data_IF_458769425863
#
_entry.id   IF_458769425863
#
_cell.length_a   1.000
_cell.length_b   1.000
_cell.length_c   1.000
_cell.angle_alpha   90.00
_cell.angle_beta   90.00
_cell.angle_gamma   90.00
#
_symmetry.space_group_name_H-M   'P 1'
#
loop_
_entity.id
_entity.type
_entity.pdbx_description
1 polymer ?
#
# COMPACT_ATOMS: atom_id res chain seq x y z
N UNK A 1 -4.89 8.35 19.79
CA UNK A 1 -4.42 7.09 19.91
C UNK A 1 -4.19 6.04 18.80
N UNK A 2 -3.26 5.22 18.89
CA UNK A 2 -3.29 4.38 18.08
C UNK A 2 -4.09 3.40 17.88
N UNK A 3 -4.80 3.03 16.31
CA UNK A 3 -5.37 1.62 16.33
C UNK A 3 -5.15 0.57 16.66
N UNK A 4 -5.78 -0.21 17.48
CA UNK A 4 -5.87 -1.20 18.08
C UNK A 4 -6.25 -2.34 17.15
N UNK A 5 -5.81 -3.75 17.46
CA UNK A 5 -6.38 -4.63 16.07
C UNK A 5 -7.72 -4.80 16.88
N UNK A 6 -8.21 -4.67 17.84
CA UNK A 6 -9.72 -4.66 17.46
C UNK A 6 -10.45 -3.55 17.12
N UNK A 7 -9.85 -2.31 16.70
CA UNK A 7 -10.49 -0.94 15.90
C UNK A 7 -10.18 -1.98 14.45
N UNK A 8 -9.33 -2.48 14.22
CA UNK A 8 -8.74 -2.45 12.64
C UNK A 8 -9.79 -3.34 12.48
N UNK A 9 -10.00 -4.87 13.58
CA UNK A 9 -11.25 -5.78 13.24
C UNK A 9 -12.42 -5.78 12.76
N UNK A 10 -12.53 -4.74 13.65
CA UNK A 10 -14.12 -3.68 13.95
C UNK A 10 -14.08 -2.79 12.01
N UNK A 11 -13.63 -1.99 12.40
CA UNK A 11 -13.03 -1.16 10.82
C UNK A 11 -13.35 -2.08 9.72
N UNK A 12 -12.40 -3.42 9.27
CA UNK A 12 -12.19 -3.89 8.36
C UNK A 12 -12.89 -5.45 8.44
N UNK A 13 -14.02 -6.07 8.88
CA UNK A 13 -14.53 -7.38 9.23
C UNK A 13 -13.87 -8.50 7.99
N UNK A 14 -13.31 -7.93 6.77
CA UNK A 14 -12.77 -9.28 6.14
C UNK A 14 -11.55 -8.99 6.64
N UNK A 15 -10.99 -8.38 7.11
CA UNK A 15 -9.63 -8.59 7.99
C UNK A 15 -9.38 -10.14 9.19
N UNK A 16 -10.16 -9.35 9.70
CA UNK A 16 -10.70 -10.81 10.76
C UNK A 16 -9.62 -10.68 12.28
N UNK A 17 -9.86 -11.00 12.99
CA UNK A 17 -8.91 -10.43 14.29
C UNK A 17 -7.30 -11.14 14.40
N UNK A 18 -7.37 -12.32 13.74
CA UNK A 18 -6.00 -12.68 13.58
C UNK A 18 -4.98 -11.59 12.38
N UNK A 19 -5.71 -11.01 11.14
CA UNK A 19 -4.87 -10.54 10.56
C UNK A 19 -4.58 -8.81 11.21
N UNK A 20 -5.66 -8.67 12.08
CA UNK A 20 -5.76 -7.48 12.30
C UNK A 20 -4.54 -7.58 13.63
N UNK A 21 -4.20 -8.49 14.56
CA UNK A 21 -3.34 -8.50 15.61
C UNK A 21 -1.90 -8.64 14.70
N UNK A 22 -1.90 -9.32 13.73
CA UNK A 22 -0.43 -9.66 12.61
C UNK A 22 -0.16 -8.21 11.88
N UNK A 23 -1.27 -7.07 11.84
CA UNK A 23 -0.91 -5.86 11.16
C UNK A 23 -0.34 -4.62 12.39
N UNK A 24 -0.65 -5.40 13.73
CA UNK A 24 -0.64 -4.52 14.87
C UNK A 24 0.90 -4.49 14.75
N UNK A 25 1.31 -6.25 15.42
CA UNK A 25 2.59 -6.79 15.39
C UNK A 25 3.82 -6.19 14.39
N UNK A 26 3.16 -6.40 12.50
CA UNK A 26 4.56 -5.95 12.27
C UNK A 26 4.27 -4.22 12.32
N UNK A 27 3.37 -3.52 12.50
CA UNK A 27 3.56 -2.25 12.03
C UNK A 27 4.52 -1.87 13.26
N UNK A 28 4.47 -2.41 14.45
CA UNK A 28 5.49 -1.60 15.53
C UNK A 28 6.67 -2.03 15.46
N UNK A 29 7.18 -3.74 14.68
CA UNK A 29 8.62 -3.57 14.13
C UNK A 29 9.05 -2.83 13.40
N UNK A 30 7.98 -2.47 11.90
CA UNK A 30 8.86 -1.19 11.00
C UNK A 30 8.54 -0.35 11.36
N UNK A 31 8.22 0.34 12.94
CA UNK A 31 7.87 1.96 13.23
C UNK A 31 6.84 2.71 13.02
N UNK A 32 5.75 1.86 12.53
CA UNK A 32 4.57 2.45 11.83
C UNK A 32 3.83 3.24 13.01
N UNK A 33 3.52 4.58 13.35
CA UNK A 33 3.16 5.19 14.59
C UNK A 33 1.99 4.76 14.48
N UNK A 34 1.05 4.47 13.68
CA UNK A 34 -0.58 4.10 13.76
C UNK A 34 -0.96 2.82 12.70
N UNK A 35 -0.45 1.94 13.28
CA UNK A 35 -0.85 0.35 12.55
C UNK A 35 -2.67 0.76 11.68
N UNK A 36 -3.17 1.93 12.38
CA UNK A 36 -4.52 1.62 10.99
C UNK A 36 -3.85 2.25 9.89
N UNK A 37 -2.65 2.79 9.70
CA UNK A 37 -2.44 3.44 7.84
C UNK A 37 -2.42 2.26 7.42
N UNK A 38 -1.24 0.67 7.90
CA UNK A 38 -1.10 -0.40 7.26
C UNK A 38 -2.51 -0.97 6.88
N UNK A 39 -3.12 -0.85 7.50
CA UNK A 39 -4.64 -1.30 8.11
C UNK A 39 -5.42 -0.55 6.19
N UNK A 40 -5.41 0.22 5.99
CA UNK A 40 -5.93 1.18 5.13
C UNK A 40 -5.28 1.22 3.81
N UNK A 41 -4.25 1.25 3.89
CA UNK A 41 -3.05 0.62 2.88
C UNK A 41 -3.63 -0.69 2.07
N UNK A 42 -3.65 -2.00 3.02
CA UNK A 42 -3.70 -2.91 2.70
C UNK A 42 -5.52 -3.22 2.35
N UNK A 43 -6.36 -2.32 2.91
CA UNK A 43 -7.56 -1.96 2.24
C UNK A 43 -8.09 -1.18 1.09
N UNK A 44 -7.00 -0.58 0.61
CA UNK A 44 -6.66 0.31 -0.47
C UNK A 44 -6.03 -0.70 -1.66
N UNK A 45 -5.29 -1.44 -1.66
CA UNK A 45 -4.32 -2.27 -2.60
C UNK A 45 -5.15 -3.62 -2.64
N UNK A 46 -5.69 -4.36 -1.75
CA UNK A 46 -6.60 -5.19 -1.84
C UNK A 46 -7.65 -5.08 -2.48
N UNK A 47 -8.25 -4.16 -2.83
CA UNK A 47 -9.89 -3.67 -2.96
C UNK A 47 -10.86 -3.78 -2.25
N UNK A 48 -10.28 -3.38 -1.03
CA UNK A 48 -11.62 -3.85 0.39
C UNK A 48 -11.42 -5.34 0.18
N UNK A 49 -10.82 -6.39 0.23
CA UNK A 49 -10.65 -7.82 0.15
C UNK A 49 -10.20 -8.63 0.97
N UNK A 50 -8.62 -7.99 1.68
CA UNK A 50 -7.86 -8.33 2.52
C UNK A 50 -7.34 -9.52 2.04
N UNK A 51 -7.39 -9.96 1.05
CA UNK A 51 -7.03 -11.58 0.67
C UNK A 51 -5.71 -11.53 -0.28
N UNK A 52 -5.41 -12.51 0.20
CA UNK A 52 -3.49 -12.70 -0.03
C UNK A 52 -3.82 -13.14 -1.70
N UNK A 53 -5.10 -13.49 -2.22
CA UNK A 53 -4.83 -13.98 -3.50
C UNK A 53 -5.44 -13.12 -4.81
N UNK A 54 -5.69 -12.07 -4.09
CA UNK A 54 -6.59 -11.16 -5.09
C UNK A 54 -5.59 -10.44 -6.45
N UNK A 55 -5.91 -10.26 -7.33
CA UNK A 55 -5.01 -10.26 -8.75
C UNK A 55 -5.92 -9.07 -9.31
N UNK A 56 -4.58 -8.31 -10.03
CA UNK A 56 -5.00 -7.37 -10.87
C UNK A 56 -5.03 -7.91 -12.36
N UNK A 57 -6.45 -7.91 -12.97
CA UNK A 57 -6.67 -8.20 -14.05
C UNK A 57 -5.79 -8.01 -15.55
N UNK A 58 -4.95 -6.87 -14.82
CA UNK A 58 -4.45 -6.29 -16.52
C UNK A 58 -2.68 -5.96 -16.29
N UNK A 59 -2.57 -6.73 -14.71
CA UNK A 59 -1.05 -6.86 -14.50
C UNK A 59 -1.01 -8.11 -13.40
N UNK A 60 0.46 -8.22 -13.29
CA UNK A 60 0.90 -9.26 -12.32
C UNK A 60 0.65 -8.74 -10.86
N UNK A 61 0.34 -7.67 -9.98
CA UNK A 61 -0.06 -7.54 -9.06
C UNK A 61 -0.66 -8.49 -8.25
N UNK A 62 -0.33 -8.93 -7.12
CA UNK A 62 -1.03 -9.83 -6.56
C UNK A 62 -1.11 -9.71 -5.06
N UNK A 63 -2.04 -10.17 -3.92
CA UNK A 63 -2.08 -9.90 -2.56
C UNK A 63 -2.60 -8.59 -1.98
N UNK A 64 -2.36 -8.88 -0.41
CA UNK A 64 -2.29 -7.01 -0.06
C UNK A 64 -1.74 -6.08 -0.10
N UNK A 65 -0.62 -6.11 -0.57
CA UNK A 65 -0.12 -4.82 -1.27
C UNK A 65 0.02 -4.96 -2.80
N UNK A 66 -0.45 -5.51 -3.29
CA UNK A 66 0.01 -5.74 -4.88
C UNK A 66 1.32 -6.14 -5.27
N UNK A 67 1.72 -7.46 -4.92
CA UNK A 67 3.01 -7.60 -5.09
C UNK A 67 3.37 -7.85 -6.89
N UNK A 68 4.31 -7.31 -7.24
CA UNK A 68 4.64 -7.13 -8.63
C UNK A 68 5.46 -8.57 -9.22
N UNK A 69 5.43 -9.26 -10.13
CA UNK A 69 6.05 -10.50 -9.85
C UNK A 69 7.60 -10.14 -9.90
N UNK A 70 7.89 -9.12 -10.21
CA UNK A 70 9.62 -9.03 -10.44
C UNK A 70 9.97 -8.57 -8.73
N UNK A 71 8.80 -7.80 -8.18
CA UNK A 71 8.83 -8.01 -6.78
C UNK A 71 9.57 -9.02 -5.97
N UNK A 72 8.38 -10.16 -6.21
CA UNK A 72 8.20 -11.01 -5.47
C UNK A 72 9.78 -11.75 -6.05
N UNK A 73 9.84 -12.20 -7.04
CA UNK A 73 11.28 -12.78 -7.45
C UNK A 73 12.58 -12.47 -6.88
N UNK A 74 12.46 -10.85 -6.98
CA UNK A 74 13.35 -10.43 -5.63
C UNK A 74 13.73 -10.22 -4.37
N UNK A 75 12.36 -10.89 -3.80
CA UNK A 75 12.78 -11.05 -2.97
C UNK A 75 12.64 -13.15 -2.55
N UNK A 76 12.89 -13.63 -3.07
CA UNK A 76 13.07 -14.97 -3.72
C UNK A 76 11.80 -15.39 -2.98
N UNK A 77 10.40 -15.19 -3.58
CA UNK A 77 9.09 -16.07 -3.81
C UNK A 77 8.50 -15.68 -5.63
N UNK A 78 7.55 -16.20 -5.79
CA UNK A 78 6.76 -15.34 -6.52
C UNK A 78 5.35 -15.48 -6.39
N UNK A 79 4.38 -14.47 -7.36
CA UNK A 79 3.31 -13.90 -7.04
C UNK A 79 1.94 -15.51 -6.78
N UNK A 80 2.25 -16.61 -7.48
CA UNK A 80 1.89 -17.56 -7.24
C UNK A 80 1.65 -18.16 -5.84
N UNK A 81 2.98 -18.20 -5.00
CA UNK A 81 3.43 -18.42 -3.65
C UNK A 81 2.87 -17.94 -2.37
N UNK A 82 2.89 -16.45 -2.88
CA UNK A 82 2.31 -15.30 -2.11
C UNK A 82 0.91 -15.33 -2.35
N UNK A 83 -0.16 -15.84 -3.59
CA UNK A 83 -1.86 -16.02 -3.50
C UNK A 83 -2.09 -17.35 -2.96
N UNK A 84 -1.03 -18.34 -2.60
CA UNK A 84 -1.35 -19.43 -1.97
C UNK A 84 -1.58 -19.56 -0.59
N UNK A 85 -0.77 -18.44 0.32
CA UNK A 85 -0.75 -18.34 1.36
C UNK A 85 -1.69 -17.71 2.25
N UNK A 86 -1.72 -17.99 3.76
CA UNK A 86 -2.65 -16.90 4.79
C UNK A 86 -2.59 -15.61 4.50
N UNK A 87 -3.57 -14.89 4.73
CA UNK A 87 -3.33 -13.70 4.88
C UNK A 87 -2.39 -12.75 5.81
N UNK A 88 -2.19 -13.84 7.25
CA UNK A 88 -1.45 -13.54 8.40
C UNK A 88 -0.26 -13.93 8.05
N UNK A 89 -0.10 -15.02 7.00
CA UNK A 89 1.37 -15.65 6.76
C UNK A 89 2.05 -14.50 5.35
N UNK A 90 1.19 -13.99 4.51
CA UNK A 90 1.37 -12.95 3.92
C UNK A 90 2.20 -11.83 4.27
N UNK A 91 1.45 -11.30 5.51
CA UNK A 91 2.18 -9.87 6.44
C UNK A 91 3.67 -10.66 6.14
N UNK A 92 4.19 -11.19 6.31
CA UNK A 92 5.61 -11.14 7.02
C UNK A 92 6.38 -11.17 5.76
N UNK A 93 5.93 -11.36 4.56
CA UNK A 93 6.69 -10.89 3.00
C UNK A 93 5.80 -9.04 2.64
N UNK A 94 4.77 -8.82 3.57
CA UNK A 94 4.42 -6.94 3.79
C UNK A 94 5.52 -6.71 4.36
N UNK A 95 6.39 -6.96 5.22
CA UNK A 95 7.08 -6.63 6.60
C UNK A 95 8.54 -6.91 6.14
N UNK A 96 8.66 -7.55 4.82
CA UNK A 96 10.11 -7.71 4.23
C UNK A 96 10.15 -6.62 3.53
N UNK A 97 9.19 -6.67 2.65
CA UNK A 97 9.19 -5.60 1.33
C UNK A 97 8.82 -3.72 2.26
N UNK A 98 8.30 -3.36 2.92
CA UNK A 98 8.41 -2.27 3.63
C UNK A 98 10.27 -2.30 4.70
N UNK A 99 10.02 -3.01 5.13
CA UNK A 99 11.54 -3.00 5.82
C UNK A 99 12.66 -2.57 4.73
N UNK A 100 12.66 -2.57 3.28
CA UNK A 100 13.54 -1.82 2.55
C UNK A 100 13.62 -0.61 2.67
N UNK A 101 12.73 0.22 3.09
CA UNK A 101 12.48 1.56 2.62
C UNK A 101 12.12 1.77 4.61
N UNK A 102 12.62 0.69 5.34
CA UNK A 102 12.29 1.69 6.69
C UNK A 102 13.27 2.64 7.53
N UNK A 103 14.89 2.77 7.03
CA UNK A 103 15.23 3.41 7.02
C UNK A 103 14.96 5.33 6.56
N UNK A 104 14.24 5.34 5.63
CA UNK A 104 13.11 6.41 5.35
C UNK A 104 12.21 6.99 6.03
N UNK A 105 11.72 6.33 7.13
CA UNK A 105 10.43 6.65 8.44
C UNK A 105 9.66 6.60 7.45
N UNK A 106 8.52 6.05 8.20
CA UNK A 106 6.90 6.15 7.76
C UNK A 106 6.24 7.42 8.90
N UNK A 107 6.44 8.47 8.78
CA UNK A 107 6.14 9.43 9.69
C UNK A 107 4.43 9.88 8.76
N UNK A 108 4.16 9.54 8.00
CA UNK A 108 2.92 9.49 7.93
C UNK A 108 2.21 8.80 6.76
N UNK A 109 1.03 8.52 6.42
CA UNK A 109 0.29 7.86 5.96
C UNK A 109 0.47 7.93 4.10
N UNK A 110 1.02 9.24 4.11
CA UNK A 110 1.87 8.96 2.39
C UNK A 110 2.97 8.42 2.41
N UNK A 111 3.66 8.06 3.19
CA UNK A 111 5.47 7.67 3.20
C UNK A 111 5.20 6.16 2.69
N UNK A 112 3.68 5.16 3.65
CA UNK A 112 3.60 4.26 3.47
C UNK A 112 3.18 3.93 1.98
N UNK A 113 1.71 4.79 2.01
CA UNK A 113 1.18 4.44 0.57
C UNK A 113 2.70 4.50 -0.95
N UNK A 114 3.61 5.37 -0.57
CA UNK A 114 4.58 5.85 -1.43
C UNK A 114 5.34 4.89 -1.49
N UNK A 115 5.77 3.88 -0.30
CA UNK A 115 6.97 2.78 -0.19
C UNK A 115 6.23 1.57 -1.11
N UNK A 116 4.71 1.49 -1.48
CA UNK A 116 4.61 0.41 -2.54
C UNK A 116 4.10 0.63 -3.62
N UNK A 117 4.24 2.36 -3.90
CA UNK A 117 3.73 3.02 -5.28
C UNK A 117 4.82 3.60 -5.94
N UNK A 118 5.77 3.92 -4.74
CA UNK A 118 6.71 4.88 -5.86
C UNK A 118 7.41 5.25 -4.96
N UNK A 119 8.46 4.61 -4.18
CA UNK A 119 9.17 4.90 -2.91
C UNK A 119 10.27 6.25 -3.73
N UNK A 120 10.25 6.27 -4.37
CA UNK A 120 11.29 7.98 -5.03
C UNK A 120 10.35 9.05 -4.43
N UNK A 121 9.14 9.19 -4.24
CA UNK A 121 8.61 10.28 -3.56
C UNK A 121 8.54 10.03 -2.47
N UNK A 122 8.93 8.88 -1.72
CA UNK A 122 8.33 9.10 0.06
C UNK A 122 9.33 10.15 0.71
N UNK A 123 8.92 10.71 1.49
CA UNK A 123 8.90 12.39 2.20
C UNK A 123 8.87 13.02 1.24
N UNK A 124 8.85 13.23 0.12
CA UNK A 124 8.38 14.24 -0.48
C UNK A 124 6.93 14.36 -1.26
N UNK A 125 5.95 15.02 -0.45
CA UNK A 125 4.52 14.88 -1.34
C UNK A 125 4.17 15.86 -2.35
N UNK A 126 4.81 16.51 -2.59
CA UNK A 126 5.10 17.64 -3.80
C UNK A 126 5.58 16.70 -5.34
N UNK A 127 6.50 16.07 -4.78
CA UNK A 127 6.97 14.81 -5.87
C UNK A 127 6.05 14.65 -7.16
N UNK A 128 6.64 15.14 -8.52
CA UNK A 128 5.87 15.29 -9.71
C UNK A 128 6.11 14.26 -10.40
N UNK A 129 5.23 13.68 -10.58
CA UNK A 129 4.65 12.09 -11.40
C UNK A 129 5.40 12.38 -12.95
N UNK A 130 6.58 11.41 -13.51
CA UNK A 130 6.17 11.51 -14.80
C UNK A 130 4.96 11.45 -15.76
N UNK A 131 4.77 12.28 -17.08
CA UNK A 131 3.39 12.08 -17.48
C UNK A 131 3.06 10.78 -18.00
N UNK A 132 4.33 9.84 -18.11
CA UNK A 132 3.70 8.15 -18.12
C UNK A 132 3.16 7.86 -16.92
N UNK A 133 3.77 7.66 -15.68
CA UNK A 133 3.06 7.51 -14.27
C UNK A 133 1.77 8.17 -14.55
N UNK A 134 1.73 9.29 -14.79
CA UNK A 134 0.31 10.01 -14.96
C UNK A 134 -0.77 9.59 -14.93
N UNK A 135 -0.26 9.04 -16.94
CA UNK A 135 -1.23 8.85 -17.46
C UNK A 135 -1.85 7.21 -16.83
N UNK A 136 -0.63 6.29 -16.64
CA UNK A 136 -1.14 5.19 -16.26
C UNK A 136 -2.02 5.16 -14.97
N UNK A 137 -1.96 6.24 -14.05
CA UNK A 137 -2.88 6.31 -12.59
C UNK A 137 -4.05 7.50 -12.49
N UNK A 138 -4.60 7.38 -14.01
CA UNK A 138 -5.92 8.30 -13.76
C UNK A 138 -5.83 9.84 -13.91
N UNK A 139 -4.77 9.98 -13.97
CA UNK A 139 -4.01 11.69 -14.30
C UNK A 139 -4.00 12.39 -12.47
N UNK A 140 -3.52 11.08 -11.88
CA UNK A 140 -2.78 11.30 -10.59
C UNK A 140 -1.17 11.97 -10.83
N UNK A 141 -1.05 12.69 -10.29
CA UNK A 141 0.10 13.48 -10.57
C UNK A 141 1.60 13.93 -9.84
N UNK A 142 1.09 13.28 -8.04
CA UNK A 142 1.91 13.71 -6.94
C UNK A 142 1.34 12.73 -6.30
N UNK A 143 2.36 12.64 -4.87
CA UNK A 143 2.11 11.97 -3.42
C UNK A 143 0.37 11.99 -2.68
N UNK A 144 0.32 13.61 -2.77
CA UNK A 144 -0.71 13.77 -2.15
C UNK A 144 -2.17 13.80 -2.86
N UNK A 145 -2.08 13.70 -3.95
CA UNK A 145 -3.73 13.30 -4.93
C UNK A 145 -3.33 11.76 -4.63
N UNK A 146 -2.61 11.00 -4.70
CA UNK A 146 -2.34 9.61 -4.80
C UNK A 146 -3.24 9.05 -3.18
N UNK A 147 -2.30 9.30 -2.04
CA UNK A 147 -3.24 9.43 -0.54
C UNK A 147 -4.06 9.92 -0.25
N UNK A 148 -4.97 10.98 -1.16
CA UNK A 148 -6.34 11.34 -0.72
C UNK A 148 -7.14 10.73 -1.80
N UNK A 149 -6.87 9.87 -2.62
CA UNK A 149 -7.82 8.96 -3.20
C UNK A 149 -7.69 7.61 -2.68
N UNK A 150 -6.17 7.07 -1.76
CA UNK A 150 -5.96 6.48 -0.77
C UNK A 150 -7.12 6.18 0.17
N UNK A 151 -6.91 7.38 0.80
CA UNK A 151 -7.82 8.24 2.22
C UNK A 151 -9.41 7.75 2.15
N UNK A 152 -9.98 8.29 1.08
CA UNK A 152 -11.44 7.93 0.37
C UNK A 152 -12.04 6.63 0.85
N UNK A 153 -11.23 5.68 0.83
CA UNK A 153 -11.41 4.28 1.37
C UNK A 153 -11.18 3.86 2.61
N UNK A 154 -10.20 4.91 3.48
CA UNK A 154 -9.75 4.87 4.70
C UNK A 154 -11.21 4.79 5.74
N UNK A 155 -11.05 3.58 6.66
CA UNK A 155 -12.15 3.52 7.72
C UNK A 155 -11.35 3.76 9.06
N UNK A 156 -10.27 3.96 8.85
CA UNK A 156 -9.47 4.62 10.47
C UNK A 156 -8.66 5.53 10.12
N UNK A 157 -8.35 6.27 11.48
CA UNK A 157 -7.85 8.08 11.24
C UNK A 157 -6.33 7.51 10.63
N UNK A 158 -6.29 8.95 9.50
CA UNK A 158 -5.10 8.91 8.81
C UNK A 158 -4.43 9.66 8.83
N UNK A 159 -4.47 10.74 10.49
CA UNK A 159 -3.59 11.27 11.14
C UNK A 159 -3.62 12.89 9.80
N UNK A 160 -4.11 12.88 8.88
CA UNK A 160 -3.86 14.33 8.07
C UNK A 160 -5.45 14.95 8.34
N UNK A 161 -5.24 16.23 9.23
CA UNK A 161 -6.10 16.93 9.46
C UNK A 161 -6.63 17.51 8.11
N UNK A 162 -8.08 17.32 7.59
CA UNK A 162 -8.90 17.44 6.58
C UNK A 162 -8.65 18.73 6.00
N UNK A 163 -7.51 19.36 5.05
CA UNK A 163 -8.30 20.41 4.36
C UNK A 163 -9.18 19.73 3.82
N UNK A 164 -10.55 20.64 3.96
CA UNK A 164 -12.09 20.51 3.36
C UNK A 164 -11.91 19.95 1.94
N UNK A 165 -12.51 18.77 2.19
CA UNK A 165 -13.20 17.75 1.46
C UNK A 165 -14.47 18.45 0.84
N UNK A 166 -14.00 19.59 -0.25
CA UNK A 166 -15.02 20.22 -1.04
C UNK A 166 -16.46 19.03 -1.87
N UNK A 167 -17.50 18.95 -1.18
CA UNK A 167 -18.28 17.74 -1.83
C UNK A 167 -18.68 18.14 -3.42
N UNK A 168 -17.42 17.82 -4.27
CA UNK A 168 -18.32 17.60 -5.54
C UNK A 168 -18.24 16.15 -5.66
N UNK A 169 -19.66 16.03 -6.12
CA UNK A 169 -19.84 14.70 -6.37
C UNK A 169 -19.79 14.30 -7.61
N UNK A 170 -18.54 13.72 -8.16
CA UNK A 170 -18.30 12.77 -8.97
C UNK A 170 -18.66 11.54 -8.73
N UNK A 171 -19.72 10.23 -9.73
CA UNK A 171 -19.77 9.20 -9.55
C UNK A 171 -18.33 8.56 -9.72
N UNK A 172 -17.53 8.12 -9.08
CA UNK A 172 -16.24 7.15 -9.46
C UNK A 172 -17.04 6.27 -9.69
N UNK A 173 -17.23 5.01 -11.06
CA UNK A 173 -17.20 3.65 -11.17
C UNK A 173 -15.98 3.31 -10.64
N UNK A 174 -15.95 1.74 -10.14
CA UNK A 174 -14.92 1.38 -9.72
C UNK A 174 -13.90 0.79 -10.38
N UNK A 175 -12.75 1.68 -10.31
CA UNK A 175 -11.56 1.39 -11.33
C UNK A 175 -10.46 0.92 -10.73
N UNK A 176 -10.59 -0.17 -11.34
CA UNK A 176 -9.56 -1.21 -10.57
C UNK A 176 -7.98 -0.47 -10.62
N UNK A 177 -7.51 -0.44 -9.68
CA UNK A 177 -6.38 -0.02 -9.79
C UNK A 177 -5.06 -0.66 -10.84
N UNK A 178 -4.37 0.25 -11.65
CA UNK A 178 -3.67 -0.09 -12.76
C UNK A 178 -2.07 0.23 -12.17
N UNK A 179 -1.74 -0.64 -11.02
CA UNK A 179 -0.32 -0.37 -10.70
C UNK A 179 0.32 -0.61 -11.65
N UNK A 180 0.72 -0.84 -12.94
CA UNK A 180 1.24 -1.52 -13.66
C UNK A 180 2.78 -0.60 -14.30
N UNK A 181 3.22 0.24 -12.89
CA UNK A 181 4.29 1.10 -13.87
C UNK A 181 5.57 0.98 -12.28
N UNK A 182 5.32 0.33 -11.07
CA UNK A 182 6.54 -0.20 -10.27
C UNK A 182 7.55 -0.89 -11.02
N UNK A 183 7.55 -1.61 -12.03
CA UNK A 183 8.58 -1.85 -12.68
C UNK A 183 10.14 -0.86 -13.43
N UNK A 184 9.72 0.21 -13.58
CA UNK A 184 11.04 0.69 -13.93
C UNK A 184 11.54 1.18 -13.24
N UNK A 185 10.98 1.95 -11.81
CA UNK A 185 12.02 2.73 -10.81
C UNK A 185 12.13 1.54 -10.21
N UNK A 186 12.16 0.12 -9.41
CA UNK A 186 12.56 -0.87 -9.26
C UNK A 186 13.53 -1.74 -9.40
N UNK A 187 13.54 -1.89 -10.93
CA UNK A 187 14.55 -2.38 -11.10
C UNK A 187 16.01 -1.27 -11.49
N UNK A 188 15.79 0.00 -11.80
CA UNK A 188 17.19 0.48 -11.26
C UNK A 188 17.12 0.70 -9.84
N UNK A 189 16.64 0.75 -9.15
CA UNK A 189 16.95 0.82 -7.74
C UNK A 189 17.52 -0.81 -7.38
N UNK A 190 17.18 -1.56 -7.75
CA UNK A 190 17.58 -3.17 -7.22
C UNK A 190 19.31 -3.40 -7.82
N UNK A 191 19.42 -2.77 -8.79
CA UNK A 191 20.76 -2.71 -9.14
C UNK A 191 21.73 -1.65 -8.26
N UNK A 192 21.25 -0.77 -7.64
CA UNK A 192 21.83 -0.13 -6.61
C UNK A 192 22.23 -0.54 -5.51
N UNK A 193 21.40 -1.90 -4.49
CA UNK A 193 21.05 -2.56 -3.55
C UNK A 193 22.11 -3.73 -3.51
N UNK A 194 22.60 -3.98 -4.56
CA UNK A 194 23.45 -4.97 -4.82
C UNK A 194 24.84 -4.67 -5.04
N UNK A 195 25.60 -3.60 -4.72
CA UNK A 195 27.18 -3.34 -4.21
C UNK A 195 27.15 -2.82 -2.83
#
# INVERSE_FOLDING_TARGET
MASSASDIARAYPQAGQALAEKIVEVSGRLGIPDPGWLANLINFESASTFSPSVRNPTSSATGLIQFMAATAAGMGTSTTALASMSATAQMDWVERYLNMWKSKGFSNPTDLYMAVFYPAAMGNPDYQFSAKVVAANNGISNPREYAEKANRKAKLPTGMRGTEIGNTGVRVLPILLVSSMGLLAMALLWRRYRR
#
